data_IF_610645629103
#
_entry.id   IF_610645629103
#
_cell.length_a   1.000
_cell.length_b   1.000
_cell.length_c   1.000
_cell.angle_alpha   90.00
_cell.angle_beta   90.00
_cell.angle_gamma   90.00
#
_symmetry.space_group_name_H-M   'P 1'
#
loop_
_entity.id
_entity.type
_entity.pdbx_description
1 polymer ?
#
# COMPACT_ATOMS: atom_id res chain seq x y z
N UNK A 1 -9.30 -8.92 41.31
CA UNK A 1 -8.16 -8.16 40.13
C UNK A 1 -8.80 -7.49 39.39
N UNK A 2 -8.27 -6.34 38.95
CA UNK A 2 -8.41 -5.62 37.94
C UNK A 2 -8.18 -5.77 36.62
N UNK A 3 -9.14 -6.20 35.92
CA UNK A 3 -9.25 -6.21 34.42
C UNK A 3 -8.94 -5.06 33.56
N UNK A 4 -7.32 -5.62 33.35
CA UNK A 4 -7.09 -4.19 32.00
C UNK A 4 -7.94 -4.48 31.12
N UNK A 5 -7.41 -3.30 29.94
CA UNK A 5 -8.06 -3.50 28.61
C UNK A 5 -6.59 -3.60 27.36
N UNK A 6 -6.45 -4.18 26.52
CA UNK A 6 -5.83 -4.27 25.56
C UNK A 6 -5.95 -3.99 24.27
N UNK A 7 -6.77 -3.06 24.19
CA UNK A 7 -6.90 -3.40 22.25
C UNK A 7 -6.62 -2.18 21.66
N UNK A 8 -6.37 -2.46 19.99
CA UNK A 8 -5.77 -1.24 19.22
C UNK A 8 -6.57 -1.72 18.49
N UNK A 9 -7.13 -0.35 17.25
CA UNK A 9 -8.11 -0.50 16.48
C UNK A 9 -6.86 0.70 15.49
N UNK A 10 -6.78 0.07 14.59
CA UNK A 10 -6.44 0.93 13.48
C UNK A 10 -6.44 0.87 12.24
N UNK A 11 -6.64 1.99 11.62
CA UNK A 11 -6.90 2.38 9.83
C UNK A 11 -5.49 2.38 8.71
N UNK A 12 -5.23 2.29 8.04
CA UNK A 12 -3.41 2.67 7.91
C UNK A 12 -3.67 1.53 6.15
N UNK A 13 -2.58 2.12 5.36
CA UNK A 13 -2.17 1.01 4.59
C UNK A 13 -0.83 0.33 4.60
N UNK A 14 -0.74 -0.95 3.81
CA UNK A 14 0.17 -2.16 3.93
C UNK A 14 1.80 -1.40 3.34
N UNK A 15 2.69 -0.96 4.59
CA UNK A 15 3.81 -0.92 3.42
C UNK A 15 4.50 -1.89 2.76
N UNK A 16 4.24 -3.10 3.01
CA UNK A 16 5.22 -3.91 2.16
C UNK A 16 4.17 -5.27 1.44
N UNK A 17 4.59 -6.11 0.99
CA UNK A 17 3.93 -7.63 0.16
C UNK A 17 3.97 -8.11 1.69
N UNK A 18 2.88 -8.85 2.05
CA UNK A 18 2.66 -10.05 2.71
C UNK A 18 3.57 -11.31 2.37
N UNK A 19 4.37 -11.17 3.46
CA UNK A 19 5.59 -12.68 3.52
C UNK A 19 4.93 -13.34 4.35
N UNK A 20 4.51 -14.67 3.80
CA UNK A 20 3.67 -15.96 4.60
C UNK A 20 4.65 -16.59 4.99
N UNK A 21 4.91 -17.30 5.92
CA UNK A 21 5.36 -18.10 7.14
C UNK A 21 4.78 -18.66 7.57
N UNK A 22 5.44 -20.08 8.06
CA UNK A 22 4.86 -20.69 9.02
C UNK A 22 5.89 -21.64 10.27
N UNK A 23 4.92 -21.30 11.29
CA UNK A 23 5.41 -21.73 12.70
C UNK A 23 5.88 -23.44 12.47
N UNK A 24 6.32 -23.97 13.34
CA UNK A 24 7.21 -25.42 13.09
C UNK A 24 5.93 -26.49 13.58
N UNK A 25 4.36 -26.12 13.95
CA UNK A 25 3.34 -26.54 14.34
C UNK A 25 2.64 -26.61 13.22
N UNK A 26 2.94 -26.03 11.91
CA UNK A 26 2.48 -25.60 10.65
C UNK A 26 1.08 -24.76 10.09
N UNK A 27 1.06 -23.83 11.61
CA UNK A 27 0.43 -22.88 11.39
C UNK A 27 0.83 -21.27 10.58
N UNK A 28 -0.27 -21.05 9.73
CA UNK A 28 0.24 -19.62 8.81
C UNK A 28 0.66 -18.72 9.78
N UNK A 29 1.63 -17.68 9.46
CA UNK A 29 1.64 -16.53 9.74
C UNK A 29 2.33 -15.27 9.11
N UNK A 30 2.19 -14.25 9.01
CA UNK A 30 2.88 -12.88 8.04
C UNK A 30 2.73 -12.04 9.04
N UNK A 31 4.30 -11.71 8.94
CA UNK A 31 4.74 -10.27 9.64
C UNK A 31 4.01 -8.42 8.43
N UNK A 32 3.38 -8.04 8.76
CA UNK A 32 3.48 -6.70 7.94
C UNK A 32 3.77 -5.45 8.56
N UNK A 33 3.68 -4.25 7.79
CA UNK A 33 3.70 -3.26 8.35
C UNK A 33 2.49 -2.28 8.17
N UNK A 34 2.17 -1.58 9.29
CA UNK A 34 0.84 -0.86 8.26
C UNK A 34 1.23 0.83 8.59
N UNK A 35 1.53 1.77 7.86
CA UNK A 35 1.18 2.75 7.77
C UNK A 35 0.16 3.67 8.14
N UNK A 36 0.03 4.51 9.22
CA UNK A 36 -1.05 5.43 9.47
C UNK A 36 -0.68 6.86 9.29
N UNK A 37 -0.74 7.80 8.75
CA UNK A 37 -0.36 9.03 8.36
C UNK A 37 -1.30 10.29 8.78
N UNK A 38 -1.11 11.58 9.10
CA UNK A 38 -1.75 12.25 10.40
C UNK A 38 -1.37 13.74 9.46
N UNK A 39 -2.05 14.80 8.79
CA UNK A 39 -1.94 15.87 8.12
C UNK A 39 -2.67 16.86 8.94
N UNK A 40 -1.55 17.67 9.31
CA UNK A 40 -2.39 18.82 10.37
C UNK A 40 -1.53 20.60 9.51
N UNK A 41 -2.15 21.55 9.45
CA UNK A 41 -1.49 22.98 9.34
C UNK A 41 -0.81 23.39 10.76
N UNK A 42 0.43 23.82 10.76
CA UNK A 42 0.97 24.43 11.46
C UNK A 42 0.30 25.81 11.46
N UNK A 43 0.25 26.21 13.21
CA UNK A 43 -0.28 27.28 12.97
C UNK A 43 0.01 28.82 13.30
N UNK A 44 1.94 28.40 13.32
CA UNK A 44 2.88 29.82 13.73
C UNK A 44 3.27 29.85 12.00
N UNK A 45 3.60 28.44 11.09
CA UNK A 45 3.92 28.89 9.89
C UNK A 45 3.12 29.05 9.05
N UNK A 46 2.08 28.15 8.89
CA UNK A 46 0.72 28.35 8.36
C UNK A 46 1.28 26.81 6.94
N UNK A 47 2.46 26.22 7.47
CA UNK A 47 2.51 24.79 6.53
C UNK A 47 2.22 23.50 6.65
N UNK A 48 1.50 22.86 5.76
CA UNK A 48 1.15 22.12 5.94
C UNK A 48 1.89 20.93 6.44
N UNK A 49 2.34 19.97 7.69
CA UNK A 49 2.64 19.44 8.04
C UNK A 49 2.08 17.75 7.85
N UNK A 50 2.91 16.71 7.88
CA UNK A 50 2.55 15.21 7.96
C UNK A 50 3.60 14.72 8.58
N UNK A 51 2.89 13.66 8.83
CA UNK A 51 3.43 12.22 10.21
C UNK A 51 2.83 11.38 9.82
N UNK A 52 3.65 10.34 9.38
CA UNK A 52 3.44 8.40 9.58
C UNK A 52 4.08 8.09 10.57
N UNK A 53 3.16 7.17 11.04
CA UNK A 53 3.93 5.94 12.16
C UNK A 53 3.35 4.61 11.22
N UNK A 54 4.74 3.79 11.98
CA UNK A 54 4.70 1.97 11.38
C UNK A 54 4.00 1.87 12.65
N UNK A 55 3.18 0.65 11.85
CA UNK A 55 2.75 -0.39 13.06
C UNK A 55 3.39 -1.86 12.35
N UNK A 56 4.14 -2.46 13.20
CA UNK A 56 4.18 -3.90 13.08
C UNK A 56 2.97 -4.67 13.26
N UNK A 57 2.28 -5.35 12.71
CA UNK A 57 1.06 -6.62 12.59
C UNK A 57 1.55 -7.82 12.88
N UNK A 58 1.16 -8.99 13.43
CA UNK A 58 1.03 -10.16 13.08
C UNK A 58 -0.16 -10.76 12.94
N UNK A 59 -0.47 -11.36 11.57
CA UNK A 59 -1.58 -12.00 11.38
C UNK A 59 -1.19 -13.45 11.89
N UNK A 60 -2.30 -14.59 12.32
CA UNK A 60 -1.84 -15.45 12.37
C UNK A 60 -3.10 -16.33 12.05
N UNK A 61 -2.40 -17.89 11.15
CA UNK A 61 -3.48 -18.87 11.49
C UNK A 61 -4.51 -18.47 9.80
N UNK A 62 -5.80 -18.66 9.69
CA UNK A 62 -6.52 -17.97 8.68
C UNK A 62 -6.57 -16.30 8.20
N UNK A 63 -6.29 -15.71 9.24
CA UNK A 63 -6.45 -14.36 8.66
C UNK A 63 -4.65 -14.01 8.00
N UNK A 64 -4.00 -15.16 8.53
CA UNK A 64 -2.65 -15.08 7.61
C UNK A 64 -3.05 -15.44 6.08
N UNK A 65 -3.70 -16.58 5.80
CA UNK A 65 -4.21 -16.92 4.34
C UNK A 65 -4.61 -16.19 3.91
N UNK A 66 -6.11 -15.62 4.68
CA UNK A 66 -6.44 -13.88 3.55
C UNK A 66 -5.57 -13.12 3.08
N UNK A 67 -4.60 -12.44 4.12
CA UNK A 67 -3.69 -11.16 4.10
C UNK A 67 -2.84 -12.12 2.77
N UNK A 68 -2.40 -12.81 2.47
CA UNK A 68 -0.91 -13.47 1.80
C UNK A 68 -1.68 -13.51 0.39
N UNK A 69 -2.90 -13.95 0.45
CA UNK A 69 -4.06 -14.54 -0.55
C UNK A 69 -4.64 -13.18 -1.43
N UNK A 70 -4.97 -11.59 -0.49
CA UNK A 70 -6.19 -10.88 -1.19
C UNK A 70 -4.86 -9.48 -1.10
N UNK A 71 -4.28 -9.26 -0.18
CA UNK A 71 -3.59 -7.83 0.32
C UNK A 71 -2.20 -8.04 -0.30
N UNK A 72 -2.19 -6.87 -1.05
CA UNK A 72 -0.83 -6.21 -1.74
C UNK A 72 -0.10 -4.78 -0.75
N UNK A 73 1.31 -4.27 -1.43
CA UNK A 73 1.68 -3.12 -0.49
C UNK A 73 0.95 -2.41 -1.27
N UNK A 74 0.15 -0.85 0.07
CA UNK A 74 -0.76 -0.26 -0.59
C UNK A 74 -1.89 -0.55 -0.41
N UNK A 75 -1.97 -1.59 -0.16
CA UNK A 75 -3.75 -1.92 0.42
C UNK A 75 -4.37 -1.25 1.18
N UNK A 76 -5.30 -0.35 2.07
CA UNK A 76 -6.08 0.27 2.54
C UNK A 76 -6.91 -0.95 3.98
N UNK A 77 -6.56 -1.22 4.94
CA UNK A 77 -7.44 -2.31 5.72
C UNK A 77 -7.35 -1.26 7.03
N UNK A 78 -8.29 -1.82 7.55
CA UNK A 78 -9.18 -1.82 9.15
C UNK A 78 -8.70 -3.10 9.32
N UNK A 79 -8.11 -3.15 11.17
CA UNK A 79 -7.52 -4.04 12.02
C UNK A 79 -7.59 -3.40 13.23
N UNK A 80 -8.38 -4.36 14.50
CA UNK A 80 -8.11 -5.06 15.66
C UNK A 80 -7.29 -6.15 15.96
N UNK A 81 -6.65 -5.30 17.20
CA UNK A 81 -5.83 -6.25 17.76
C UNK A 81 -5.20 -5.83 19.23
N UNK A 82 -4.33 -6.30 19.58
CA UNK A 82 -3.79 -6.13 21.01
C UNK A 82 -2.21 -6.17 21.16
N UNK A 83 -1.72 -5.69 21.85
CA UNK A 83 -0.30 -4.98 21.76
C UNK A 83 0.21 -6.26 22.66
N UNK A 84 1.55 -6.86 22.17
CA UNK A 84 1.93 -8.03 22.31
C UNK A 84 3.94 -6.94 22.79
N UNK A 85 4.55 -7.39 23.62
CA UNK A 85 5.59 -7.36 23.61
C UNK A 85 6.53 -8.45 23.63
N UNK A 86 7.47 -8.89 22.50
CA UNK A 86 8.30 -10.01 22.36
C UNK A 86 9.47 -9.50 22.79
N UNK A 87 10.08 -10.52 23.43
CA UNK A 87 11.40 -10.56 23.94
C UNK A 87 12.73 -11.44 22.93
N UNK A 88 13.61 -10.68 22.40
CA UNK A 88 14.29 -11.33 21.45
C UNK A 88 15.99 -11.49 21.56
N UNK A 89 16.91 -12.45 20.97
CA UNK A 89 18.23 -11.65 21.58
C UNK A 89 18.93 -11.39 19.84
N UNK A 90 19.71 -10.31 20.09
CA UNK A 90 19.90 -10.27 18.73
C UNK A 90 21.98 -11.10 18.53
N UNK A 91 22.25 -10.97 17.62
CA UNK A 91 23.30 -11.97 17.07
C UNK A 91 24.51 -11.68 18.19
N UNK A 92 24.19 -10.81 18.87
CA UNK A 92 25.54 -10.26 19.97
C UNK A 92 25.11 -11.03 21.20
N UNK A 93 23.52 -11.57 21.04
CA UNK A 93 23.18 -11.60 22.52
C UNK A 93 22.94 -11.18 23.25
N UNK A 94 22.57 -9.73 23.29
CA UNK A 94 21.72 -9.32 23.93
C UNK A 94 20.51 -8.78 24.01
N UNK A 95 19.64 -8.55 24.99
CA UNK A 95 18.11 -8.68 25.01
C UNK A 95 17.38 -7.78 24.43
N UNK A 96 16.78 -7.70 22.85
CA UNK A 96 15.78 -6.89 22.43
C UNK A 96 14.42 -6.73 23.16
N UNK A 97 13.84 -5.70 22.45
CA UNK A 97 11.91 -5.95 22.69
C UNK A 97 11.71 -5.45 21.46
N UNK A 98 10.45 -6.29 21.41
CA UNK A 98 9.96 -5.56 20.11
C UNK A 98 8.13 -5.41 20.25
N UNK A 99 7.61 -4.09 20.47
CA UNK A 99 6.00 -4.30 20.41
C UNK A 99 5.51 -4.57 18.76
N UNK A 100 4.88 -5.71 19.02
CA UNK A 100 3.40 -5.90 18.05
C UNK A 100 2.03 -5.70 18.27
N UNK A 101 1.37 -5.37 17.28
CA UNK A 101 0.23 -5.81 17.31
C UNK A 101 -0.30 -7.24 16.55
N UNK A 102 -1.06 -8.08 17.78
CA UNK A 102 -1.41 -9.51 17.39
C UNK A 102 -3.09 -8.62 16.99
N UNK A 103 -3.32 -9.25 15.17
CA UNK A 103 -4.78 -9.03 15.04
C UNK A 103 -5.34 -9.40 15.30
N UNK A 104 -6.44 -9.94 15.56
CA UNK A 104 -8.02 -10.54 16.03
C UNK A 104 -8.86 -10.64 14.86
N UNK A 105 -8.90 -9.04 14.50
CA UNK A 105 -10.23 -9.29 13.31
C UNK A 105 -9.67 -7.93 12.25
N UNK A 106 -9.62 -8.13 11.11
CA UNK A 106 -9.25 -7.18 9.46
C UNK A 106 -10.37 -7.12 8.41
N UNK A 107 -10.25 -5.99 8.13
CA UNK A 107 -11.45 -5.75 7.15
C UNK A 107 -10.58 -4.87 6.30
N UNK A 108 -10.96 -5.49 4.74
CA UNK A 108 -10.32 -4.62 3.51
C UNK A 108 -11.23 -3.47 3.23
N UNK A 109 -10.17 -2.33 3.36
CA UNK A 109 -11.08 -0.85 2.91
C UNK A 109 -10.97 -0.79 1.64
N UNK A 110 -9.78 -1.00 0.66
CA UNK A 110 -10.30 -0.73 -1.10
C UNK A 110 -10.83 -1.49 -1.47
N UNK A 111 -11.74 -0.80 -1.79
CA UNK A 111 -13.41 -1.26 -3.14
C UNK A 111 -12.94 -2.24 -3.85
N UNK A 112 -12.97 -3.20 -3.72
CA UNK A 112 -13.27 -4.58 -5.13
C UNK A 112 -13.17 -3.57 -6.65
N UNK A 113 -12.46 -3.12 -7.03
CA UNK A 113 -12.05 -1.59 -8.22
C UNK A 113 -10.67 -1.16 -8.66
N UNK A 114 -9.73 -2.41 -8.19
CA UNK A 114 -8.60 -1.62 -8.34
C UNK A 114 -7.99 -2.33 -9.40
N UNK A 115 -8.58 -3.05 -10.74
CA UNK A 115 -7.95 -3.38 -11.74
C UNK A 115 -8.56 -2.17 -13.29
N UNK A 116 -7.30 -1.61 -13.27
CA UNK A 116 -7.32 -0.91 -14.97
C UNK A 116 -8.54 0.24 -15.31
N UNK A 117 -7.83 1.20 -15.39
CA UNK A 117 -7.74 2.80 -16.24
C UNK A 117 -9.62 2.27 -16.94
N UNK A 118 -10.49 3.63 -17.58
CA UNK A 118 -11.05 3.58 -18.72
C UNK A 118 -12.37 4.38 -18.16
N UNK A 119 -12.26 6.00 -18.34
CA UNK A 119 -13.43 6.52 -18.26
C UNK A 119 -14.78 6.22 -19.42
N UNK A 120 -15.88 5.78 -18.72
CA UNK A 120 -16.83 5.66 -19.67
C UNK A 120 -18.09 6.64 -18.98
N UNK A 121 -18.23 8.45 -19.32
CA UNK A 121 -19.29 8.38 -18.72
C UNK A 121 -20.04 7.90 -19.56
N UNK A 122 -21.28 7.75 -18.58
CA UNK A 122 -22.29 7.10 -19.34
C UNK A 122 -23.79 7.80 -18.64
N UNK A 123 -24.10 8.45 -19.45
CA UNK A 123 -25.32 9.46 -18.97
C UNK A 123 -26.64 8.45 -18.70
N UNK A 124 -27.49 8.25 -17.97
CA UNK A 124 -28.92 7.74 -18.04
C UNK A 124 -29.65 9.05 -18.51
N UNK A 125 -30.00 8.66 -20.02
CA UNK A 125 -31.10 9.40 -20.46
C UNK A 125 -32.10 8.14 -20.92
N UNK A 126 -33.31 8.30 -20.11
CA UNK A 126 -34.85 8.13 -20.08
C UNK A 126 -35.23 8.72 -21.84
N UNK A 127 -36.31 7.72 -22.06
CA UNK A 127 -36.88 7.86 -23.11
C UNK A 127 -36.94 8.00 -24.83
N UNK A 128 -37.59 6.95 -24.87
CA UNK A 128 -38.81 7.11 -26.06
C UNK A 128 -38.46 6.80 -27.22
N UNK A 129 -38.78 5.97 -27.68
CA UNK A 129 -39.85 5.31 -28.85
C UNK A 129 -39.29 5.85 -30.73
N UNK A 130 -39.24 4.92 -31.76
CA UNK A 130 -39.87 4.76 -32.67
C UNK A 130 -39.34 5.60 -34.02
N UNK A 131 -38.65 4.15 -34.85
CA UNK A 131 -38.86 4.11 -36.15
C UNK A 131 -38.59 4.99 -37.41
N UNK A 132 -38.03 4.19 -38.08
CA UNK A 132 -37.99 4.60 -39.91
C UNK A 132 -36.57 4.97 -40.27
N UNK A 133 -35.87 4.33 -40.88
CA UNK A 133 -36.00 3.61 -42.80
C UNK A 133 -34.81 4.62 -42.80
N UNK A 134 -34.10 4.16 -44.12
CA UNK A 134 -33.13 4.59 -45.12
C UNK A 134 -31.67 4.02 -44.73
N UNK A 135 -30.76 3.68 -45.56
CA UNK A 135 -29.94 3.35 -46.52
C UNK A 135 -29.27 4.03 -47.20
N UNK A 136 -28.16 3.32 -47.77
CA UNK A 136 -27.01 3.54 -48.67
C UNK A 136 -25.51 4.89 -47.98
N UNK A 137 -24.57 3.53 -47.90
CA UNK A 137 -23.51 3.90 -49.03
C UNK A 137 -22.78 4.56 -48.96
N UNK A 138 -21.23 4.62 -48.59
CA UNK A 138 -20.30 4.82 -49.32
C UNK A 138 -18.83 4.53 -48.77
N UNK A 139 -18.16 4.23 -49.68
CA UNK A 139 -16.54 4.13 -49.39
C UNK A 139 -15.89 4.80 -49.46
N UNK A 140 -14.92 5.34 -48.45
CA UNK A 140 -13.56 5.47 -49.04
C UNK A 140 -12.39 5.27 -48.09
N UNK A 141 -11.52 4.42 -48.46
CA UNK A 141 -10.10 4.18 -48.24
C UNK A 141 -9.10 5.51 -48.49
N UNK A 142 -8.25 5.40 -46.84
CA UNK A 142 -7.17 6.34 -47.10
C UNK A 142 -6.03 5.93 -45.66
N UNK A 143 -5.30 4.81 -45.82
CA UNK A 143 -4.03 5.16 -45.18
C UNK A 143 -3.69 6.77 -45.16
N UNK A 144 -2.97 7.11 -44.20
CA UNK A 144 -1.48 7.42 -44.24
C UNK A 144 -0.18 7.02 -43.26
N UNK A 145 0.44 6.55 -44.02
CA UNK A 145 1.57 6.92 -43.66
C UNK A 145 2.43 7.09 -41.81
N UNK A 146 3.69 6.25 -42.40
CA UNK A 146 4.76 6.03 -40.98
C UNK A 146 5.54 7.41 -40.74
N UNK A 147 5.68 8.04 -39.87
CA UNK A 147 6.33 9.08 -39.68
C UNK A 147 7.96 8.37 -38.24
N UNK A 148 8.88 8.53 -39.34
CA UNK A 148 9.53 8.01 -38.28
C UNK A 148 10.14 9.17 -36.89
N UNK A 149 10.33 7.78 -35.56
CA UNK A 149 11.07 8.51 -34.78
C UNK A 149 12.21 9.14 -34.29
N UNK A 150 12.61 10.18 -33.60
CA UNK A 150 13.85 10.63 -33.68
C UNK A 150 15.07 9.89 -32.67
N UNK A 151 16.11 9.73 -32.96
CA UNK A 151 16.88 9.32 -31.64
C UNK A 151 17.14 9.64 -30.24
N UNK A 152 17.39 8.66 -29.56
CA UNK A 152 17.85 9.12 -28.00
C UNK A 152 19.49 9.70 -28.07
N UNK A 153 19.83 10.82 -27.44
CA UNK A 153 21.03 10.83 -26.98
C UNK A 153 21.27 9.75 -25.87
N UNK A 154 22.88 9.33 -26.06
CA UNK A 154 23.12 8.53 -24.95
C UNK A 154 23.18 9.34 -23.47
N UNK A 155 23.75 9.10 -22.18
CA UNK A 155 24.36 9.45 -21.44
C UNK A 155 25.53 9.60 -21.02
N UNK A 156 26.17 11.07 -20.85
CA UNK A 156 27.43 11.03 -20.52
C UNK A 156 27.78 10.57 -19.15
N UNK A 157 28.92 9.64 -19.17
CA UNK A 157 29.48 9.60 -17.73
C UNK A 157 30.44 10.71 -17.33
N UNK A 158 30.31 10.78 -16.20
CA UNK A 158 30.91 11.93 -15.73
C UNK A 158 31.48 11.57 -14.61
N UNK A 159 32.69 11.17 -14.06
CA UNK A 159 33.31 10.24 -12.76
C UNK A 159 33.77 11.70 -12.04
N UNK A 160 33.74 11.79 -11.00
CA UNK A 160 33.66 12.80 -9.68
C UNK A 160 33.63 12.12 -8.45
N UNK A 161 34.89 11.86 -7.58
CA UNK A 161 35.28 11.15 -6.63
C UNK A 161 34.91 12.40 -5.73
N UNK A 162 33.86 12.12 -4.34
CA UNK A 162 33.74 12.93 -3.06
C UNK A 162 33.74 12.03 -2.01
N UNK A 163 35.01 12.34 -1.29
CA UNK A 163 35.62 11.42 -0.11
C UNK A 163 34.49 12.22 0.91
N UNK A 164 33.35 11.63 1.79
CA UNK A 164 32.20 11.89 2.59
C UNK A 164 33.54 11.60 3.92
N UNK A 165 33.72 12.86 4.47
CA UNK A 165 34.31 12.85 6.09
C UNK A 165 33.08 12.82 6.83
N UNK A 166 33.58 11.33 8.15
CA UNK A 166 32.42 11.22 9.33
C UNK A 166 32.54 12.73 9.78
N UNK A 167 31.12 13.35 10.04
CA UNK A 167 30.81 13.62 11.12
C UNK A 167 30.46 13.26 12.03
N UNK A 168 30.85 13.08 13.17
CA UNK A 168 30.35 12.81 14.64
C UNK A 168 29.49 13.89 14.94
N UNK A 169 28.13 12.76 14.94
CA UNK A 169 26.94 13.33 15.91
C UNK A 169 26.95 13.14 17.42
N UNK A 170 27.01 14.00 18.29
CA UNK A 170 26.76 13.91 19.53
C UNK A 170 25.83 13.58 20.49
N UNK A 171 24.63 12.63 21.05
CA UNK A 171 24.00 12.79 21.87
C UNK A 171 23.99 13.30 23.11
#
# INVERSE_FOLDING_TARGET
MARGVNKVILIGNLGKDPEMKSFPNGDAYCNLTLATSESWTDKASGEKKERTEWHNLVFTRKLAEIVGQYLKKGAKIYVEGSLRTRKWQDKEGHDRYTTEINVNDMQMLDGRGGGGGGGSSGGDEYGGSSNYGGSSNTRSSSAPQRTSAPARPAPATEQGGGSFEDDDIPF
#
